data_IF_174170030653
#
_entry.id   IF_174170030653
#
_cell.length_a   1.000
_cell.length_b   1.000
_cell.length_c   1.000
_cell.angle_alpha   90.00
_cell.angle_beta   90.00
_cell.angle_gamma   90.00
#
_symmetry.space_group_name_H-M   'P 1'
#
loop_
_entity.id
_entity.type
_entity.pdbx_description
1 polymer ?
#
# COMPACT_ATOMS: atom_id res chain seq x y z
N UNK A 1 3.56 -5.07 -32.38
CA UNK A 1 3.46 -6.12 -31.45
C UNK A 1 5.03 -5.09 -30.30
N UNK A 2 4.58 -4.95 -29.39
CA UNK A 2 5.74 -4.10 -28.24
C UNK A 2 5.51 -5.11 -27.50
N UNK A 3 6.77 -5.87 -27.16
CA UNK A 3 7.03 -6.92 -26.10
C UNK A 3 7.03 -6.08 -24.61
N UNK A 4 5.65 -6.29 -23.71
CA UNK A 4 5.67 -6.37 -22.65
C UNK A 4 6.81 -6.75 -22.13
N UNK A 5 7.96 -5.96 -20.86
CA UNK A 5 8.76 -6.98 -20.73
C UNK A 5 8.68 -7.90 -19.55
N UNK A 6 9.49 -9.40 -19.59
CA UNK A 6 8.42 -9.81 -18.41
C UNK A 6 8.76 -9.82 -17.40
N UNK A 7 8.32 -9.63 -16.68
CA UNK A 7 8.74 -9.46 -15.08
C UNK A 7 9.17 -10.47 -14.44
N UNK A 8 10.70 -10.47 -14.06
CA UNK A 8 11.45 -11.69 -13.52
C UNK A 8 10.31 -12.25 -12.25
N UNK A 9 10.59 -13.87 -12.07
CA UNK A 9 9.89 -14.02 -10.87
C UNK A 9 10.47 -13.37 -9.44
N UNK A 10 9.37 -12.97 -8.73
CA UNK A 10 9.61 -12.16 -7.47
C UNK A 10 8.75 -13.05 -6.50
N UNK A 11 9.45 -13.10 -5.12
CA UNK A 11 9.14 -13.53 -4.06
C UNK A 11 8.62 -12.15 -3.44
N UNK A 12 6.79 -12.29 -2.97
CA UNK A 12 6.53 -11.80 -1.99
C UNK A 12 6.41 -12.44 -0.99
N UNK A 13 6.81 -11.20 0.37
CA UNK A 13 6.95 -11.48 1.87
C UNK A 13 5.37 -10.73 2.43
N UNK A 14 4.61 -11.27 3.24
CA UNK A 14 3.82 -10.35 3.91
C UNK A 14 4.11 -10.75 5.31
N UNK A 15 3.65 -9.63 5.95
CA UNK A 15 3.83 -9.79 7.71
C UNK A 15 2.59 -9.42 8.14
N UNK A 16 1.98 -10.12 8.53
CA UNK A 16 1.10 -9.05 9.79
C UNK A 16 1.25 -9.00 11.02
N UNK A 17 1.49 -7.71 11.28
CA UNK A 17 1.96 -7.15 13.01
C UNK A 17 0.77 -7.73 13.30
N UNK A 18 0.50 -8.60 14.49
CA UNK A 18 -0.45 -8.68 15.69
C UNK A 18 0.32 -8.46 17.02
N UNK A 19 -0.51 -7.63 18.01
CA UNK A 19 -0.47 -7.64 18.98
C UNK A 19 0.59 -8.61 20.08
N UNK A 20 0.09 -10.10 19.83
CA UNK A 20 0.84 -11.16 20.28
C UNK A 20 1.54 -11.76 19.44
N UNK A 21 1.75 -11.80 18.12
CA UNK A 21 2.13 -12.77 17.16
C UNK A 21 2.18 -11.88 15.40
N UNK A 22 3.62 -11.91 15.39
CA UNK A 22 3.99 -12.16 13.86
C UNK A 22 3.49 -13.15 12.91
N UNK A 23 2.71 -12.82 11.72
CA UNK A 23 2.54 -14.09 10.77
C UNK A 23 2.99 -13.83 9.43
N UNK A 24 3.93 -14.91 9.34
CA UNK A 24 4.72 -13.93 7.66
C UNK A 24 4.03 -14.84 6.88
N UNK A 25 3.78 -14.81 5.70
CA UNK A 25 3.31 -15.98 4.48
C UNK A 25 4.61 -15.40 3.23
N UNK A 26 4.86 -16.54 2.56
CA UNK A 26 5.35 -16.21 1.35
C UNK A 26 4.97 -16.59 0.05
N UNK A 27 4.85 -15.68 -0.71
CA UNK A 27 4.37 -16.26 -2.02
C UNK A 27 5.38 -15.76 -3.19
N UNK A 28 5.07 -16.68 -4.24
CA UNK A 28 5.92 -16.58 -5.61
C UNK A 28 5.22 -16.00 -6.96
N UNK A 29 4.96 -15.16 -7.13
CA UNK A 29 4.95 -14.32 -8.55
C UNK A 29 5.46 -14.53 -9.61
N UNK A 30 5.16 -15.35 -10.68
CA UNK A 30 5.45 -15.65 -11.79
C UNK A 30 5.70 -14.89 -12.64
N UNK A 31 6.48 -15.26 -13.87
CA UNK A 31 6.16 -13.80 -14.91
C UNK A 31 5.18 -13.21 -15.43
N UNK A 32 3.78 -14.39 -15.63
CA UNK A 32 2.71 -14.50 -16.27
C UNK A 32 1.53 -13.57 -15.18
N UNK A 33 1.99 -13.52 -14.20
CA UNK A 33 1.53 -12.52 -13.02
C UNK A 33 0.58 -13.96 -11.94
N UNK A 34 0.74 -15.28 -12.24
CA UNK A 34 0.47 -16.22 -11.35
C UNK A 34 0.96 -16.11 -9.86
N UNK A 35 0.13 -16.00 -8.99
CA UNK A 35 0.90 -15.94 -7.51
C UNK A 35 0.34 -17.52 -7.02
N UNK A 36 2.02 -17.94 -6.37
CA UNK A 36 1.79 -19.03 -6.05
C UNK A 36 1.79 -19.24 -4.59
N UNK A 37 1.67 -19.44 -3.71
CA UNK A 37 1.80 -20.39 -2.10
C UNK A 37 3.52 -20.92 -1.85
N UNK A 38 4.37 -20.35 -1.23
CA UNK A 38 5.70 -20.73 -1.07
C UNK A 38 5.72 -21.58 0.88
N UNK A 39 5.48 -20.69 1.39
CA UNK A 39 5.24 -20.78 2.97
C UNK A 39 4.87 -19.98 3.81
N UNK A 40 4.48 -20.39 5.23
CA UNK A 40 4.35 -19.14 6.42
C UNK A 40 5.38 -19.66 7.58
N UNK A 41 5.28 -18.75 8.04
CA UNK A 41 6.05 -18.73 9.40
C UNK A 41 5.44 -17.58 10.69
N UNK A 42 5.61 -17.54 11.78
CA UNK A 42 5.49 -17.14 12.86
C UNK A 42 5.98 -17.17 14.65
N UNK A 43 6.10 -15.52 14.45
CA UNK A 43 7.18 -15.50 16.21
C UNK A 43 6.30 -14.78 16.81
N UNK A 44 6.89 -14.70 18.06
CA UNK A 44 6.67 -13.06 19.30
C UNK A 44 6.35 -12.35 18.48
N UNK A 45 5.59 -11.67 19.18
CA UNK A 45 5.30 -10.22 18.83
C UNK A 45 6.03 -9.60 19.96
N UNK A 46 6.36 -7.57 19.98
CA UNK A 46 6.94 -7.41 20.57
C UNK A 46 6.76 -6.22 20.54
N UNK A 47 6.72 -4.67 21.13
CA UNK A 47 6.41 -3.54 21.35
C UNK A 47 5.09 -2.83 20.60
N UNK A 48 4.15 -3.81 20.28
CA UNK A 48 2.50 -3.52 19.70
C UNK A 48 2.04 -3.33 21.13
N UNK A 49 0.72 -2.03 21.59
CA UNK A 49 -0.01 -2.20 22.39
C UNK A 49 -1.42 -1.22 21.59
N UNK A 50 -2.18 -2.01 22.16
CA UNK A 50 -3.56 -1.53 21.61
C UNK A 50 -3.98 -0.92 19.64
N UNK A 51 -2.83 -1.42 19.49
CA UNK A 51 -2.96 -0.90 17.87
C UNK A 51 -1.95 0.33 17.89
N UNK A 52 -0.96 1.00 18.79
CA UNK A 52 0.37 1.34 18.40
C UNK A 52 1.44 0.74 18.63
N UNK A 53 2.60 1.53 18.10
CA UNK A 53 3.86 0.92 18.44
C UNK A 53 4.23 1.98 19.59
N UNK A 54 4.44 1.04 20.69
CA UNK A 54 4.86 1.54 21.76
C UNK A 54 6.46 1.09 22.08
N UNK A 55 6.89 0.28 21.49
CA UNK A 55 8.72 0.08 21.46
C UNK A 55 9.10 -0.67 19.88
N UNK A 56 9.30 0.42 19.33
CA UNK A 56 10.02 -0.23 18.22
C UNK A 56 11.00 -0.55 17.76
N UNK A 57 11.98 -0.88 19.00
CA UNK A 57 13.28 -1.91 19.22
C UNK A 57 12.55 -3.45 19.40
N UNK A 58 11.44 -3.25 20.26
CA UNK A 58 11.33 -4.69 20.62
C UNK A 58 10.21 -5.30 19.49
N UNK A 59 9.29 -3.97 18.68
CA UNK A 59 9.39 -4.62 17.12
C UNK A 59 10.23 -4.70 16.08
N UNK A 60 11.44 -4.15 15.91
CA UNK A 60 12.23 -4.57 15.48
C UNK A 60 13.08 -5.51 15.51
N UNK A 61 12.63 -6.48 16.80
CA UNK A 61 13.30 -7.32 17.29
C UNK A 61 12.40 -8.42 16.69
N UNK A 62 11.10 -8.74 16.60
CA UNK A 62 10.36 -9.39 16.01
C UNK A 62 10.03 -9.14 14.94
N UNK A 63 10.51 -7.91 14.04
CA UNK A 63 10.35 -8.10 12.63
C UNK A 63 11.72 -9.16 11.57
N UNK A 64 12.39 -8.60 12.98
CA UNK A 64 13.89 -9.43 12.41
C UNK A 64 13.76 -11.10 12.00
N UNK A 65 13.23 -11.69 13.21
CA UNK A 65 12.88 -13.02 13.54
C UNK A 65 11.73 -13.40 12.55
N UNK A 66 10.88 -12.74 12.58
CA UNK A 66 9.70 -12.96 11.38
C UNK A 66 10.38 -13.22 9.64
N UNK A 67 11.56 -11.82 9.61
CA UNK A 67 12.05 -12.27 7.90
C UNK A 67 13.05 -13.30 7.79
N UNK A 68 13.89 -13.37 9.11
CA UNK A 68 14.50 -14.58 9.11
C UNK A 68 14.07 -15.94 8.70
N UNK A 69 13.23 -16.35 9.11
CA UNK A 69 11.91 -16.91 8.90
C UNK A 69 11.55 -17.37 7.72
N UNK A 70 11.19 -15.92 6.58
CA UNK A 70 10.83 -15.53 5.39
C UNK A 70 11.95 -15.69 4.53
N UNK A 71 13.15 -15.66 4.77
CA UNK A 71 14.26 -15.68 4.44
C UNK A 71 14.88 -17.23 4.17
N UNK A 72 14.74 -17.80 5.54
CA UNK A 72 14.89 -19.14 5.20
C UNK A 72 14.62 -20.17 4.53
N UNK A 73 12.93 -19.72 4.44
CA UNK A 73 11.92 -20.76 3.55
C UNK A 73 12.19 -20.33 1.64
N UNK A 74 12.88 -19.37 1.35
CA UNK A 74 12.98 -18.60 0.26
C UNK A 74 14.03 -18.71 -0.55
N UNK A 75 15.57 -18.92 0.70
CA UNK A 75 16.65 -19.17 0.42
C UNK A 75 17.99 -17.74 -0.40
N UNK A 76 16.70 -17.14 -0.37
CA UNK A 76 16.85 -15.40 -0.83
C UNK A 76 17.00 -14.08 -0.08
N UNK A 77 17.57 -13.59 -0.53
CA UNK A 77 17.35 -12.03 0.38
C UNK A 77 16.07 -11.36 0.25
N UNK A 78 15.25 -11.18 1.35
CA UNK A 78 13.97 -10.27 1.49
C UNK A 78 14.66 -9.02 1.62
N UNK A 79 14.68 -7.80 0.77
CA UNK A 79 14.89 -6.34 1.44
C UNK A 79 13.28 -5.67 1.81
N UNK A 80 12.06 -6.17 0.84
CA UNK A 80 11.20 -5.56 0.58
C UNK A 80 9.59 -6.21 1.34
N UNK A 81 9.00 -5.58 2.50
CA UNK A 81 8.12 -6.28 2.86
C UNK A 81 6.66 -5.79 2.80
N UNK A 82 5.29 -6.45 2.87
CA UNK A 82 4.51 -5.63 2.45
C UNK A 82 3.91 -6.32 4.44
N UNK A 83 3.37 -5.23 4.98
CA UNK A 83 3.29 -5.09 6.06
C UNK A 83 1.14 -4.93 6.39
N UNK A 84 0.54 -5.30 7.66
CA UNK A 84 -0.41 -4.94 7.94
C UNK A 84 -0.13 -4.79 9.74
N UNK A 85 -0.82 -3.90 10.24
CA UNK A 85 -0.93 -3.34 11.65
C UNK A 85 -2.29 -3.72 12.17
N UNK A 86 -2.43 -5.26 13.16
CA UNK A 86 -3.32 -5.43 13.87
C UNK A 86 -3.99 -4.08 14.68
N UNK A 87 -5.71 -3.96 15.01
CA UNK A 87 -6.02 -3.10 15.20
C UNK A 87 -5.31 -1.67 15.61
N UNK A 88 -4.76 -0.93 14.48
CA UNK A 88 -4.35 0.51 14.25
C UNK A 88 -5.73 1.17 14.06
N UNK A 89 -5.41 2.35 14.31
CA UNK A 89 -7.05 2.99 14.30
C UNK A 89 -6.85 3.48 12.20
N UNK A 90 -8.05 3.72 11.73
CA UNK A 90 -7.81 3.81 10.35
C UNK A 90 -8.92 5.11 9.97
N UNK A 91 -8.56 5.84 9.69
CA UNK A 91 -9.13 7.12 9.05
C UNK A 91 -9.64 7.54 7.52
N UNK A 92 -11.14 6.68 7.10
CA UNK A 92 -11.37 7.03 6.12
C UNK A 92 -11.75 8.94 5.34
N UNK A 93 -10.87 9.52 4.90
CA UNK A 93 -11.24 10.91 4.47
C UNK A 93 -11.06 10.98 2.34
N UNK A 94 -12.45 11.39 2.30
CA UNK A 94 -12.96 12.05 0.99
C UNK A 94 -11.98 13.24 0.41
N UNK A 95 -11.58 12.54 -0.96
CA UNK A 95 -10.85 13.45 -1.69
C UNK A 95 -11.39 14.00 -3.13
N UNK A 96 -11.42 15.28 -3.67
CA UNK A 96 -12.17 15.48 -5.10
C UNK A 96 -10.96 16.73 -5.46
N UNK A 97 -10.70 16.14 -6.55
CA UNK A 97 -9.79 17.34 -7.86
C UNK A 97 -10.11 16.83 -9.32
N UNK A 98 -9.69 17.64 -9.80
CA UNK A 98 -9.54 17.51 -11.10
C UNK A 98 -8.68 18.51 -12.44
N UNK A 99 -8.76 18.25 -13.36
CA UNK A 99 -8.21 19.35 -14.60
C UNK A 99 -9.50 19.90 -15.69
N UNK A 100 -8.76 20.72 -15.83
CA UNK A 100 -9.26 21.62 -16.80
C UNK A 100 -8.52 20.48 -18.11
N UNK A 101 -9.10 20.87 -19.40
CA UNK A 101 -8.73 19.44 -20.82
C UNK A 101 -8.84 20.61 -21.81
N UNK A 102 -7.97 20.26 -23.11
CA UNK A 102 -7.82 20.73 -24.22
C UNK A 102 -8.79 20.54 -24.61
N UNK A 103 -9.82 21.47 -24.75
CA UNK A 103 -11.35 20.87 -25.64
C UNK A 103 -10.67 20.42 -27.03
N UNK A 104 -11.42 19.28 -27.39
CA UNK A 104 -11.12 18.81 -28.51
C UNK A 104 -10.47 17.60 -28.85
N UNK A 105 -9.41 17.31 -27.90
CA UNK A 105 -8.81 16.28 -27.94
C UNK A 105 -9.50 14.80 -27.08
N UNK A 106 -9.24 13.75 -27.36
CA UNK A 106 -9.35 12.93 -26.36
C UNK A 106 -8.81 12.85 -25.17
N UNK A 107 -8.97 12.70 -23.76
CA UNK A 107 -8.12 12.85 -22.63
C UNK A 107 -7.97 11.26 -22.98
N UNK A 108 -6.01 11.52 -22.26
CA UNK A 108 -4.99 10.49 -22.09
C UNK A 108 -4.59 10.39 -20.73
N UNK A 109 -4.15 9.10 -20.48
CA UNK A 109 -3.11 8.73 -19.05
C UNK A 109 -2.72 9.99 -18.55
N UNK A 110 -2.35 10.88 -19.12
CA UNK A 110 -1.35 12.11 -18.57
C UNK A 110 -2.63 12.91 -17.58
N UNK A 111 -3.71 12.97 -18.48
CA UNK A 111 -4.59 13.84 -17.96
C UNK A 111 -5.49 13.26 -16.81
N UNK A 112 -6.02 11.98 -16.55
CA UNK A 112 -6.21 10.84 -15.54
C UNK A 112 -4.91 11.16 -14.34
N UNK A 113 -3.90 11.36 -14.52
CA UNK A 113 -2.70 11.28 -13.47
C UNK A 113 -3.00 12.79 -12.81
N UNK A 114 -3.16 13.34 -13.82
CA UNK A 114 -3.36 14.85 -13.12
C UNK A 114 -4.15 15.28 -12.34
N UNK A 115 -5.55 15.00 -12.80
CA UNK A 115 -6.70 14.85 -12.07
C UNK A 115 -6.29 14.11 -10.90
N UNK A 116 -5.87 12.98 -10.65
CA UNK A 116 -5.19 12.01 -9.47
C UNK A 116 -4.53 12.83 -8.60
N UNK A 117 -3.71 13.38 -9.23
CA UNK A 117 -2.66 14.09 -8.95
C UNK A 117 -3.11 15.63 -8.08
N UNK A 118 -3.73 16.76 -8.82
CA UNK A 118 -4.71 17.55 -8.32
C UNK A 118 -5.68 17.16 -6.77
N UNK A 119 -6.63 15.61 -7.41
CA UNK A 119 -7.02 15.56 -6.06
C UNK A 119 -6.36 15.01 -4.81
N UNK A 120 -5.04 14.80 -5.14
CA UNK A 120 -4.17 14.49 -3.79
C UNK A 120 -4.10 15.54 -2.91
N UNK A 121 -4.33 15.54 -1.46
CA UNK A 121 -4.41 16.21 -0.60
C UNK A 121 -3.16 16.45 0.19
N UNK A 122 -2.92 16.95 1.10
CA UNK A 122 -1.88 17.17 1.77
C UNK A 122 -2.13 16.11 3.22
N UNK A 123 -2.01 15.19 3.75
CA UNK A 123 -1.54 14.71 4.72
C UNK A 123 -2.20 15.63 5.99
N UNK A 124 -3.39 15.01 6.89
CA UNK A 124 -4.19 16.30 7.95
C UNK A 124 -2.92 16.12 8.91
N UNK A 125 -2.68 16.92 10.12
CA UNK A 125 -1.71 17.29 10.67
C UNK A 125 -2.32 16.19 12.02
N UNK A 126 -0.94 15.04 12.55
CA UNK A 126 -1.01 13.49 12.60
C UNK A 126 -1.35 12.30 12.38
N UNK A 127 -1.63 12.80 10.90
CA UNK A 127 -2.44 11.30 10.28
C UNK A 127 -1.78 11.09 8.76
N UNK A 128 -1.31 9.86 8.72
CA UNK A 128 -0.51 9.64 7.22
C UNK A 128 -1.09 8.66 6.45
N UNK A 129 -1.17 9.18 5.27
CA UNK A 129 -2.34 8.50 4.51
C UNK A 129 -1.59 7.07 4.01
N UNK A 130 -1.78 6.39 3.75
CA UNK A 130 -1.38 4.65 3.61
C UNK A 130 -1.59 4.28 2.25
N UNK A 131 -2.78 4.35 1.86
CA UNK A 131 -3.49 4.05 1.02
C UNK A 131 -4.70 4.82 0.57
N UNK A 132 -4.79 5.07 -1.25
CA UNK A 132 -5.55 5.48 -1.89
C UNK A 132 -6.26 5.03 -2.74
N UNK A 133 -7.63 5.38 -3.07
CA UNK A 133 -8.87 4.23 -4.36
C UNK A 133 -9.51 5.66 -4.88
N UNK A 134 -9.43 5.37 -6.38
CA UNK A 134 -10.35 6.22 -6.88
C UNK A 134 -11.55 5.54 -7.13
N UNK A 135 -12.36 6.66 -6.87
CA UNK A 135 -13.96 6.13 -6.55
C UNK A 135 -15.09 6.73 -7.59
N UNK A 136 -15.00 7.74 -8.34
CA UNK A 136 -15.67 7.79 -9.30
C UNK A 136 -14.70 8.86 -10.36
N UNK A 137 -15.06 8.94 -11.63
CA UNK A 137 -14.89 10.45 -12.78
C UNK A 137 -16.32 10.59 -13.30
N UNK A 138 -16.10 12.53 -13.31
CA UNK A 138 -16.67 12.68 -14.25
C UNK A 138 -16.50 13.31 -15.31
N UNK A 139 -16.91 13.43 -16.99
CA UNK A 139 -16.39 14.47 -17.42
C UNK A 139 -17.70 15.84 -17.63
N UNK A 140 -17.43 17.06 -17.74
CA UNK A 140 -18.13 18.13 -17.99
C UNK A 140 -19.33 18.29 -16.71
N UNK A 141 -19.63 17.35 -15.44
CA UNK A 141 -20.19 16.62 -14.83
C UNK A 141 -21.25 15.76 -14.84
N UNK A 142 -20.52 15.02 -16.07
CA UNK A 142 -21.55 13.77 -15.93
C UNK A 142 -20.78 11.78 -15.51
N UNK A 143 -21.34 11.47 -14.57
CA UNK A 143 -20.37 10.52 -14.31
C UNK A 143 -19.59 9.69 -15.29
N UNK A 144 -18.73 9.03 -15.44
CA UNK A 144 -17.89 8.05 -16.17
C UNK A 144 -17.23 7.40 -15.50
N UNK A 145 -17.44 5.86 -15.89
CA UNK A 145 -16.30 4.60 -15.37
C UNK A 145 -15.04 4.84 -15.96
N UNK A 146 -14.60 5.00 -16.75
CA UNK A 146 -13.27 4.96 -18.01
C UNK A 146 -13.69 6.53 -18.70
N UNK A 147 -12.77 7.73 -18.10
CA UNK A 147 -12.59 8.59 -19.11
C UNK A 147 -11.57 8.71 -20.03
N UNK A 148 -11.18 7.63 -20.53
CA UNK A 148 -9.92 7.65 -21.64
C UNK A 148 -10.50 7.67 -22.59
N UNK A 149 -10.00 8.37 -23.68
CA UNK A 149 -10.33 8.31 -25.14
C UNK A 149 -11.34 9.08 -25.20
N UNK A 150 -12.26 9.89 -24.21
CA UNK A 150 -13.40 10.53 -24.19
C UNK A 150 -13.13 12.02 -24.75
N UNK A 151 -13.94 12.52 -24.81
CA UNK A 151 -13.70 14.16 -25.12
C UNK A 151 -14.54 14.77 -23.85
N UNK A 152 -14.04 15.92 -23.86
CA UNK A 152 -14.59 16.75 -22.44
C UNK A 152 -13.53 18.27 -22.14
N UNK A 153 -14.36 18.97 -21.55
CA UNK A 153 -13.94 20.03 -20.89
C UNK A 153 -12.95 20.09 -19.80
N UNK A 154 -13.57 19.21 -19.34
CA UNK A 154 -13.12 19.10 -17.54
C UNK A 154 -13.72 17.36 -17.16
N UNK A 155 -12.32 16.93 -16.29
CA UNK A 155 -12.19 16.04 -15.59
C UNK A 155 -11.90 16.22 -14.36
N UNK A 156 -13.45 15.44 -13.72
CA UNK A 156 -13.37 15.80 -12.25
C UNK A 156 -12.99 14.24 -11.89
N UNK A 157 -12.55 13.64 -10.40
CA UNK A 157 -12.08 12.64 -9.88
C UNK A 157 -12.63 13.03 -8.75
N UNK A 158 -13.19 11.82 -7.99
CA UNK A 158 -13.76 11.47 -6.54
C UNK A 158 -12.37 10.10 -5.86
N UNK A 159 -11.88 10.75 -4.89
CA UNK A 159 -10.75 9.72 -3.86
C UNK A 159 -11.51 9.45 -2.82
N UNK A 160 -10.70 8.23 -2.38
CA UNK A 160 -10.76 8.02 -0.58
C UNK A 160 -9.14 7.57 -0.51
N UNK A 161 -9.01 7.77 0.36
CA UNK A 161 -7.82 8.18 1.25
C UNK A 161 -7.74 7.50 2.36
N UNK A 162 -7.49 6.54 2.93
CA UNK A 162 -7.48 5.85 4.26
C UNK A 162 -5.80 6.17 5.16
N UNK A 163 -6.14 6.54 6.33
CA UNK A 163 -4.92 7.22 6.98
C UNK A 163 -4.81 6.67 8.27
N UNK A 164 -3.77 6.43 8.96
CA UNK A 164 -3.69 5.85 9.80
C UNK A 164 -2.65 6.96 10.67
N UNK A 165 -2.51 7.11 12.20
CA UNK A 165 -1.70 7.99 12.70
C UNK A 165 -0.17 7.78 12.14
N UNK A 166 0.65 9.36 12.02
CA UNK A 166 1.85 9.28 11.75
C UNK A 166 2.89 8.61 12.40
N UNK A 167 2.25 8.45 14.12
CA UNK A 167 3.39 7.74 15.09
C UNK A 167 3.05 6.00 14.98
N UNK A 168 2.04 5.73 14.37
CA UNK A 168 2.37 4.36 13.80
C UNK A 168 3.29 3.74 12.30
N UNK A 169 3.03 4.76 11.63
CA UNK A 169 4.08 4.62 10.16
C UNK A 169 5.59 5.19 10.75
N UNK A 170 5.26 6.15 11.57
CA UNK A 170 7.13 6.40 12.34
C UNK A 170 7.70 4.85 13.17
N UNK A 171 7.24 4.67 13.90
CA UNK A 171 7.36 3.04 15.12
C UNK A 171 7.71 2.35 13.91
N UNK A 172 6.84 2.17 12.83
CA UNK A 172 6.87 0.95 11.93
C UNK A 172 8.13 1.30 10.94
N UNK A 173 8.17 2.19 10.81
CA UNK A 173 9.72 2.37 9.90
C UNK A 173 10.95 2.76 10.43
N UNK A 174 11.13 2.64 11.96
CA UNK A 174 12.00 2.25 12.96
C UNK A 174 12.17 1.22 13.37
N UNK A 175 11.11 -0.14 13.17
CA UNK A 175 11.33 -1.29 13.34
C UNK A 175 11.98 -1.78 12.39
N UNK A 176 11.04 -1.63 11.40
CA UNK A 176 11.57 -1.93 9.86
C UNK A 176 13.71 -2.14 9.60
N UNK A 177 13.70 -0.69 9.98
CA UNK A 177 14.97 -0.47 9.86
C UNK A 177 15.74 -0.84 10.36
N UNK A 178 15.34 -1.58 11.60
CA UNK A 178 15.84 -2.37 12.91
C UNK A 178 16.49 -3.77 12.18
N UNK A 179 15.16 -4.21 11.63
CA UNK A 179 14.94 -5.68 11.09
C UNK A 179 15.72 -5.50 9.62
N UNK A 180 16.23 -4.43 9.15
CA UNK A 180 17.22 -3.99 7.93
C UNK A 180 16.57 -4.19 6.63
N UNK A 181 15.12 -4.15 6.60
CA UNK A 181 13.59 -4.70 5.76
C UNK A 181 13.29 -3.17 5.65
N UNK A 182 12.90 -2.72 4.22
CA UNK A 182 11.61 -1.69 3.89
C UNK A 182 10.57 -2.21 3.84
N UNK A 183 9.38 -1.39 4.39
CA UNK A 183 7.99 -1.59 4.62
C UNK A 183 7.41 -0.93 3.29
N UNK A 184 7.04 -1.71 2.04
CA UNK A 184 6.92 -1.64 0.76
C UNK A 184 5.35 -0.30 1.03
N UNK A 185 4.15 -1.53 1.77
CA UNK A 185 2.83 -0.54 2.11
C UNK A 185 1.83 -1.62 3.20
N UNK A 186 1.70 -0.68 3.84
CA UNK A 186 0.70 -0.38 4.76
C UNK A 186 -0.80 -0.88 4.65
N UNK A 187 -1.21 -2.17 4.75
CA UNK A 187 -2.74 -2.13 4.39
C UNK A 187 -3.33 -2.44 5.77
N UNK A 188 -4.52 -1.73 6.00
CA UNK A 188 -5.66 -2.20 6.87
C UNK A 188 -5.92 -3.38 6.73
N UNK A 189 -6.25 -3.80 7.57
CA UNK A 189 -6.59 -4.64 8.00
C UNK A 189 -8.23 -5.14 7.48
N UNK A 190 -9.23 -4.14 7.43
CA UNK A 190 -10.62 -4.21 7.03
C UNK A 190 -10.52 -4.19 5.74
N UNK A 191 -9.34 -3.72 4.51
CA UNK A 191 -9.22 -3.04 3.34
C UNK A 191 -8.17 -5.11 2.92
N UNK A 192 -7.69 -5.44 3.69
CA UNK A 192 -6.86 -6.06 3.45
C UNK A 192 -7.38 -8.06 2.92
N UNK A 193 -8.95 -7.82 3.01
CA UNK A 193 -9.59 -8.90 2.67
C UNK A 193 -10.13 -9.01 1.30
#
# INVERSE_FOLDING_TARGET
>A
MTGVAAVPDQFIVGIDIGASKLCSAVALRDRDGGVRYVGHGSTSSGGLRAGEIADPEALGGALKRAVEEARYLIGVSVEDIVATVSGARVETLERMGGVELNAGRPIEARDIRRAIEDARGRDAGGWSTIHRVVRAFAIDGEPVDDPSGRVGRRLDVWMRDFAVPTQLTEGLRRGADIAGVRVHTLVPTGVAV
#
